data_IF_934634641578
#
_entry.id   IF_934634641578
#
_cell.length_a   1.000
_cell.length_b   1.000
_cell.length_c   1.000
_cell.angle_alpha   90.00
_cell.angle_beta   90.00
_cell.angle_gamma   90.00
#
_symmetry.space_group_name_H-M   'P 1'
#
loop_
_entity.id
_entity.type
_entity.pdbx_description
1 polymer ?
#
# COMPACT_ATOMS: atom_id res chain seq x y z
N UNK A 1 -8.64 -5.53 7.90
CA UNK A 1 -9.23 -4.86 8.54
C UNK A 1 -8.83 -3.60 7.52
N UNK A 2 -10.46 -3.64 6.47
CA UNK A 2 -10.61 -2.67 5.44
C UNK A 2 -10.35 -1.40 5.71
N UNK A 3 -9.50 -0.63 5.19
CA UNK A 3 -9.26 1.00 5.60
C UNK A 3 -9.90 1.66 4.69
N UNK A 4 -11.03 2.40 5.26
CA UNK A 4 -11.68 3.46 4.56
C UNK A 4 -11.06 5.12 4.15
N UNK A 5 -11.01 5.52 3.57
CA UNK A 5 -10.29 6.79 3.21
C UNK A 5 -10.37 7.95 4.44
N UNK A 6 -10.89 7.93 5.36
CA UNK A 6 -10.78 8.44 6.02
C UNK A 6 -10.28 8.05 7.57
N UNK A 7 -9.71 7.14 7.28
CA UNK A 7 -8.88 6.66 8.28
C UNK A 7 -7.23 6.77 7.83
N UNK A 8 -6.85 7.58 7.09
CA UNK A 8 -5.79 8.22 6.48
C UNK A 8 -5.09 9.58 7.15
N UNK A 9 -3.88 9.45 7.31
CA UNK A 9 -2.53 8.83 7.32
C UNK A 9 -3.01 7.46 7.85
N UNK A 10 -2.20 6.47 7.32
CA UNK A 10 -1.80 5.72 8.66
C UNK A 10 -0.04 5.24 8.37
N UNK A 11 0.05 4.93 9.29
CA UNK A 11 1.41 5.33 10.30
C UNK A 11 1.71 4.06 10.89
N UNK A 12 3.05 3.33 10.47
CA UNK A 12 3.75 2.34 11.20
C UNK A 12 4.83 2.22 11.10
N UNK A 13 5.20 2.78 12.87
CA UNK A 13 6.64 2.55 12.85
C UNK A 13 7.86 1.52 12.69
N UNK A 14 7.84 1.15 11.86
CA UNK A 14 8.35 -0.67 11.59
C UNK A 14 8.68 -0.55 10.01
N UNK A 15 9.48 -1.52 9.83
CA UNK A 15 10.37 -1.38 8.21
C UNK A 15 9.21 -2.41 7.79
N UNK A 16 9.25 -2.06 6.52
CA UNK A 16 7.99 -3.08 5.63
C UNK A 16 8.62 -2.99 4.13
N UNK A 17 8.61 -4.00 3.42
CA UNK A 17 9.17 -4.34 2.24
C UNK A 17 7.94 -5.72 1.22
N UNK A 18 7.80 -4.90 -0.17
CA UNK A 18 6.87 -5.75 -0.92
C UNK A 18 7.40 -7.43 -0.59
N UNK A 19 6.20 -7.99 -0.86
CA UNK A 19 6.33 -9.69 -0.32
C UNK A 19 5.88 -9.98 -1.59
N UNK A 20 4.68 -9.89 -1.74
CA UNK A 20 3.93 -10.93 -2.87
C UNK A 20 3.02 -9.45 -3.80
N UNK A 21 3.23 -10.08 -5.08
CA UNK A 21 2.12 -9.48 -6.20
C UNK A 21 1.77 -10.71 -7.13
N UNK A 22 0.63 -10.61 -6.62
CA UNK A 22 -0.60 -11.67 -7.82
C UNK A 22 -1.22 -11.13 -8.65
N UNK A 23 -0.95 -11.53 -9.71
CA UNK A 23 -1.44 -11.19 -10.79
C UNK A 23 -2.73 -11.17 -11.24
N UNK A 24 -3.38 -12.21 -11.09
CA UNK A 24 -4.69 -12.91 -11.65
C UNK A 24 -5.85 -12.23 -10.68
N UNK A 25 -5.20 -12.16 -9.33
CA UNK A 25 -5.68 -11.04 -8.32
C UNK A 25 -5.56 -9.78 -8.19
N UNK A 26 -4.55 -8.90 -9.23
CA UNK A 26 -3.83 -7.26 -8.69
C UNK A 26 -4.10 -7.49 -7.24
N UNK A 27 -3.39 -7.87 -7.01
CA UNK A 27 -3.16 -8.05 -5.09
C UNK A 27 -1.70 -7.84 -4.89
N UNK A 28 -1.40 -6.61 -4.48
CA UNK A 28 -0.35 -6.18 -3.61
C UNK A 28 0.21 -6.70 -2.25
N UNK A 29 1.31 -7.30 -1.66
CA UNK A 29 1.00 -7.25 -0.10
C UNK A 29 2.58 -6.58 0.54
N UNK A 30 2.50 -5.76 1.03
CA UNK A 30 3.78 -4.76 1.65
C UNK A 30 3.64 -6.09 3.24
N UNK A 31 4.69 -6.56 3.26
CA UNK A 31 4.83 -7.35 4.89
C UNK A 31 6.10 -6.42 5.47
N UNK A 32 5.46 -6.23 6.87
CA UNK A 32 6.56 -5.58 7.62
C UNK A 32 7.73 -6.57 7.90
N UNK A 33 9.00 -5.90 8.46
CA UNK A 33 9.87 -6.75 8.78
C UNK A 33 10.09 -7.37 10.43
N UNK A 34 9.79 -9.07 10.70
CA UNK A 34 9.61 -9.61 11.68
C UNK A 34 11.13 -9.19 12.40
N UNK A 35 11.10 -7.94 13.52
CA UNK A 35 11.60 -7.72 14.45
C UNK A 35 11.06 -8.53 15.88
N UNK A 36 12.25 -9.99 16.21
CA UNK A 36 11.64 -11.01 17.06
C UNK A 36 11.03 -10.53 18.47
N UNK A 37 11.19 -9.61 18.69
CA UNK A 37 10.02 -8.39 19.92
C UNK A 37 8.70 -8.51 20.00
N UNK A 38 8.12 -8.43 18.70
CA UNK A 38 6.98 -8.48 18.26
C UNK A 38 6.31 -9.37 17.78
N UNK A 39 5.57 -10.34 18.53
CA UNK A 39 5.38 -11.92 17.85
C UNK A 39 4.05 -11.74 16.14
N UNK A 40 3.85 -10.49 16.14
CA UNK A 40 2.92 -10.63 15.37
C UNK A 40 3.43 -9.91 13.87
N UNK A 41 3.32 -10.27 12.67
CA UNK A 41 3.48 -9.58 11.00
C UNK A 41 2.40 -8.51 10.92
N UNK A 42 2.96 -7.86 10.42
CA UNK A 42 1.62 -6.35 9.81
C UNK A 42 1.66 -6.77 8.63
N UNK A 43 0.67 -7.31 7.81
CA UNK A 43 0.32 -7.15 6.08
C UNK A 43 -0.64 -6.36 5.95
N UNK A 44 -0.28 -5.63 4.86
CA UNK A 44 -0.87 -4.54 4.09
C UNK A 44 -1.19 -4.97 2.86
N UNK A 45 -2.55 -5.25 2.65
CA UNK A 45 -2.92 -5.67 1.04
C UNK A 45 -3.73 -4.52 0.45
N UNK A 46 -3.19 -3.87 -1.01
CA UNK A 46 -3.45 -3.25 -1.73
C UNK A 46 -4.79 -4.51 -2.96
N UNK A 47 -5.57 -4.60 -3.11
CA UNK A 47 -6.47 -5.04 -3.89
C UNK A 47 -7.24 -4.55 -4.75
N UNK A 48 -6.86 -5.60 -5.96
CA UNK A 48 -7.33 -4.76 -7.18
C UNK A 48 -6.57 -3.41 -7.83
N UNK A 49 -5.22 -3.59 -7.83
CA UNK A 49 -4.35 -2.76 -7.88
C UNK A 49 -4.08 -2.60 -9.88
N UNK A 50 -3.92 -1.56 -9.87
CA UNK A 50 -3.93 -0.72 -11.41
C UNK A 50 -2.63 -0.80 -11.48
N UNK A 51 -2.40 0.47 -10.68
CA UNK A 51 -0.77 0.95 -11.23
C UNK A 51 -0.12 1.10 -9.90
N UNK A 52 1.38 0.95 -9.93
CA UNK A 52 2.42 1.18 -8.39
C UNK A 52 3.60 1.54 -9.08
N UNK A 53 4.28 2.29 -7.66
CA UNK A 53 5.87 2.46 -8.01
C UNK A 53 5.87 2.80 -6.43
N UNK A 54 6.81 1.68 -6.26
CA UNK A 54 7.24 1.09 -4.96
C UNK A 54 8.79 0.97 -5.14
N UNK A 55 9.65 0.86 -3.59
CA UNK A 55 10.98 1.01 -3.56
C UNK A 55 10.87 -0.63 -2.83
N UNK A 56 11.49 -1.64 -2.77
CA UNK A 56 12.09 -2.51 -2.41
C UNK A 56 12.20 -2.59 -0.99
N UNK A 57 12.69 -1.62 -0.20
CA UNK A 57 12.23 -1.58 1.51
C UNK A 57 11.76 -0.02 1.60
N UNK A 58 11.28 -0.16 2.89
CA UNK A 58 10.70 0.87 3.72
C UNK A 58 10.96 0.67 4.71
N UNK A 59 11.57 1.65 5.76
CA UNK A 59 12.06 1.71 6.79
C UNK A 59 11.33 2.12 7.93
N UNK A 60 9.91 2.50 7.64
CA UNK A 60 9.01 2.96 8.52
C UNK A 60 7.99 3.13 6.95
N UNK A 61 6.65 3.23 7.26
CA UNK A 61 5.80 2.69 6.08
C UNK A 61 5.00 4.00 6.46
N UNK A 62 4.60 5.13 5.55
CA UNK A 62 3.42 5.67 5.85
C UNK A 62 2.54 5.34 4.65
N UNK A 63 0.83 5.55 4.39
CA UNK A 63 0.27 5.48 3.37
C UNK A 63 -1.10 6.78 3.65
N UNK A 64 -1.16 7.71 2.56
CA UNK A 64 -1.85 8.83 2.53
C UNK A 64 -2.46 8.71 1.22
N UNK A 65 -4.04 9.29 1.69
CA UNK A 65 -4.65 10.20 0.17
C UNK A 65 -3.05 10.69 -0.58
N UNK A 66 -2.97 10.66 -2.27
CA UNK A 66 -2.50 11.34 -2.70
C UNK A 66 -2.77 12.63 -3.03
N UNK A 67 -2.05 13.63 -2.29
CA UNK A 67 -1.80 15.22 -2.72
C UNK A 67 -2.37 15.39 -4.28
N UNK A 68 -1.25 15.01 -5.33
CA UNK A 68 -1.76 15.29 -6.77
C UNK A 68 -1.84 13.88 -7.54
N UNK A 69 -3.27 13.60 -7.11
CA UNK A 69 -3.71 12.33 -7.96
C UNK A 69 -3.43 12.41 -9.42
N UNK A 70 -3.27 13.61 -9.73
CA UNK A 70 -3.12 14.15 -11.13
C UNK A 70 -1.59 13.98 -11.89
N UNK A 71 -0.52 13.57 -10.79
CA UNK A 71 0.49 13.30 -11.30
C UNK A 71 0.58 11.90 -11.57
N UNK A 72 -0.47 10.87 -10.21
CA UNK A 72 -0.32 9.73 -11.10
C UNK A 72 -1.23 9.03 -12.24
N UNK A 73 -2.48 10.00 -12.28
CA UNK A 73 -3.30 9.61 -13.48
C UNK A 73 -2.56 10.21 -14.97
N UNK A 74 -1.40 10.92 -14.93
CA UNK A 74 -0.38 10.74 -15.76
C UNK A 74 0.56 9.73 -16.20
N UNK A 75 0.35 8.61 -14.78
CA UNK A 75 1.49 7.77 -15.12
C UNK A 75 0.62 6.60 -15.50
N UNK A 76 -0.98 6.42 -15.52
CA UNK A 76 -1.75 5.06 -15.80
C UNK A 76 -2.84 6.10 -16.43
N UNK A 77 -3.35 5.80 -16.94
CA UNK A 77 -4.62 5.85 -17.78
C UNK A 77 -5.34 5.25 -17.64
N UNK A 78 -6.30 6.28 -16.25
CA UNK A 78 -7.00 5.56 -15.40
C UNK A 78 -8.56 5.90 -16.02
N UNK A 79 -9.37 5.02 -17.05
CA UNK A 79 -10.57 5.75 -17.92
C UNK A 79 -11.54 6.99 -16.46
N UNK A 80 -12.26 8.10 -16.67
CA UNK A 80 -13.10 8.82 -15.44
C UNK A 80 -13.98 7.70 -14.96
N UNK A 81 -14.75 6.97 -15.89
CA UNK A 81 -15.33 6.26 -15.45
C UNK A 81 -15.63 5.11 -14.21
N UNK A 82 -14.25 4.83 -14.32
CA UNK A 82 -13.22 3.99 -13.10
C UNK A 82 -12.60 4.84 -12.22
N UNK A 83 -12.43 6.09 -11.65
CA UNK A 83 -11.53 7.12 -11.55
C UNK A 83 -11.87 7.13 -9.77
N UNK A 84 -13.58 6.99 -9.83
CA UNK A 84 -14.29 6.74 -8.24
C UNK A 84 -14.46 5.69 -7.56
N UNK A 85 -13.89 4.40 -8.53
CA UNK A 85 -13.49 3.34 -7.39
C UNK A 85 -12.06 3.30 -7.10
N UNK A 86 -11.02 3.81 -7.66
CA UNK A 86 -9.83 3.50 -7.08
C UNK A 86 -9.25 4.61 -6.33
N UNK A 87 -8.82 4.10 -5.24
CA UNK A 87 -8.03 4.88 -4.49
C UNK A 87 -6.71 5.26 -5.24
N UNK A 88 -6.04 6.75 -4.82
CA UNK A 88 -4.41 6.89 -5.64
C UNK A 88 -3.84 6.91 -4.36
N UNK A 89 -3.36 5.98 -3.61
CA UNK A 89 -2.60 6.17 -2.53
C UNK A 89 -0.89 6.29 -2.43
N UNK A 90 -0.32 7.66 -1.36
CA UNK A 90 1.06 7.86 -1.58
C UNK A 90 1.26 6.58 -0.49
N UNK A 91 3.07 6.30 -1.00
CA UNK A 91 3.75 5.31 -0.05
C UNK A 91 4.82 5.70 0.44
N UNK A 92 5.27 5.86 1.41
CA UNK A 92 5.99 6.66 1.54
C UNK A 92 7.51 6.48 3.28
N UNK A 93 8.29 6.14 3.28
CA UNK A 93 9.36 6.03 4.32
C UNK A 93 9.86 7.96 4.92
N UNK A 94 9.49 8.96 4.46
CA UNK A 94 9.70 10.19 4.62
C UNK A 94 10.84 10.97 3.85
N UNK A 95 11.29 10.08 3.27
CA UNK A 95 12.55 10.05 2.73
C UNK A 95 12.59 9.59 1.42
N UNK A 96 11.78 8.56 0.89
CA UNK A 96 11.55 7.91 -0.31
C UNK A 96 9.91 8.30 -0.59
N UNK A 97 8.94 8.68 -1.93
CA UNK A 97 7.91 8.53 -2.34
C UNK A 97 7.60 7.34 -3.26
N UNK A 98 6.30 7.09 -2.78
CA UNK A 98 5.88 6.26 -4.04
C UNK A 98 4.67 5.94 -4.30
N UNK A 99 3.98 5.34 -5.13
CA UNK A 99 2.45 5.25 -5.07
C UNK A 99 1.35 3.93 -5.19
N UNK A 100 0.31 3.79 -5.17
CA UNK A 100 -0.22 2.50 -5.67
C UNK A 100 -1.72 3.08 -5.86
N UNK A 101 -2.22 2.44 -6.62
CA UNK A 101 -3.70 2.78 -7.10
C UNK A 101 -4.36 0.96 -7.17
N UNK A 102 -5.62 1.29 -6.05
CA UNK A 102 -6.12 0.10 -5.54
C UNK A 102 -7.65 0.48 -5.15
N UNK A 103 -8.43 -0.35 -5.28
CA UNK A 103 -10.10 -0.39 -5.44
C UNK A 103 -9.90 -0.63 -3.49
N UNK A 104 -9.45 -1.40 -3.03
CA UNK A 104 -9.65 -1.57 -1.28
C UNK A 104 -8.23 -1.40 -0.91
N UNK A 105 -8.01 -0.57 0.00
CA UNK A 105 -6.62 -0.96 0.94
C UNK A 105 -6.95 -1.88 2.44
N UNK A 106 -6.74 -2.82 2.38
CA UNK A 106 -6.61 -3.94 3.93
C UNK A 106 -5.63 -3.80 4.49
N UNK A 107 -5.45 -3.78 6.10
CA UNK A 107 -4.83 -4.65 7.01
C UNK A 107 -4.96 -5.23 8.26
N UNK A 108 -4.27 -5.99 8.65
CA UNK A 108 -3.95 -7.35 8.96
C UNK A 108 -2.97 -7.71 9.98
N UNK A 109 -2.90 -8.33 11.41
CA UNK A 109 -2.01 -9.19 11.79
C UNK A 109 -1.84 -10.44 11.59
N UNK A 110 -0.73 -11.34 11.53
CA UNK A 110 -1.00 -12.70 12.12
C UNK A 110 0.60 -13.10 12.16
N UNK A 111 0.16 -14.32 12.37
CA UNK A 111 1.78 -14.90 12.64
C UNK A 111 2.76 -14.96 11.94
N UNK A 112 3.71 -15.01 11.58
CA UNK A 112 4.85 -14.65 10.64
C UNK A 112 4.72 -16.01 9.93
N UNK A 113 4.61 -15.72 8.84
CA UNK A 113 4.56 -16.87 7.65
C UNK A 113 5.71 -17.65 8.06
N UNK A 114 6.22 -18.96 7.49
CA UNK A 114 7.72 -19.96 7.61
C UNK A 114 8.60 -18.68 6.06
#
# INVERSE_FOLDING_TARGET
>A
MKVSPEQLPLRFPRSFRPWAYTVSHRTLTLRSDGNEVAGETVYVRFLDVLAMQLRHRFQHLTIATAADPGAIDRFVDIPDRHSARYLRLTVTDGAHEGFVVCAVLDVSTGPPEP
#
